data_IF_535337068669
#
_entry.id   IF_535337068669
#
_cell.length_a   1.000
_cell.length_b   1.000
_cell.length_c   1.000
_cell.angle_alpha   90.00
_cell.angle_beta   90.00
_cell.angle_gamma   90.00
#
_symmetry.space_group_name_H-M   'P 1'
#
loop_
_entity.id
_entity.type
_entity.pdbx_description
1 polymer ?
#
# COMPACT_ATOMS: atom_id res chain seq x y z
N UNK A 1 7.99 -1.48 3.37
CA UNK A 1 8.95 -1.93 2.12
C UNK A 1 9.45 -0.78 1.44
N UNK A 2 10.71 -1.23 0.78
CA UNK A 2 11.50 0.00 -0.37
C UNK A 2 10.59 -0.53 -1.80
N UNK A 3 10.51 0.51 -2.21
CA UNK A 3 9.82 -0.37 -3.77
C UNK A 3 10.44 -1.75 -4.51
N UNK A 4 11.45 -1.80 -4.60
CA UNK A 4 12.16 -2.97 -4.70
C UNK A 4 11.75 -4.14 -4.18
N UNK A 5 11.21 -3.88 -2.97
CA UNK A 5 10.29 -4.99 -2.05
C UNK A 5 11.64 -5.32 -0.95
N UNK A 6 12.69 -4.78 -0.75
CA UNK A 6 13.17 -4.88 0.31
C UNK A 6 13.10 -4.30 1.80
N UNK A 7 13.57 -4.64 2.69
CA UNK A 7 13.24 -3.50 4.44
C UNK A 7 13.55 -2.44 4.02
N UNK A 8 12.92 -1.47 4.05
CA UNK A 8 12.95 0.02 4.64
C UNK A 8 14.03 0.17 5.89
N UNK A 9 15.00 1.22 5.10
CA UNK A 9 15.74 1.64 6.64
C UNK A 9 15.19 2.12 7.38
N UNK A 10 14.99 2.03 8.56
CA UNK A 10 14.48 2.81 9.55
C UNK A 10 15.26 2.26 10.85
N UNK A 11 15.56 3.56 11.66
CA UNK A 11 15.17 3.01 13.49
C UNK A 11 15.31 1.56 13.87
N UNK A 12 13.95 1.54 13.71
CA UNK A 12 13.36 -0.15 13.67
C UNK A 12 14.30 -0.79 13.13
N UNK A 13 14.20 -1.13 12.33
CA UNK A 13 15.73 -2.11 11.59
C UNK A 13 16.69 -2.08 12.19
N UNK A 14 17.34 -0.67 12.19
CA UNK A 14 18.32 -0.40 13.09
C UNK A 14 18.60 -1.10 14.24
N UNK A 15 17.78 -0.97 15.19
CA UNK A 15 17.88 -1.23 16.31
C UNK A 15 17.37 -2.83 16.76
N UNK A 16 16.58 -3.27 15.87
CA UNK A 16 15.86 -4.23 16.19
C UNK A 16 16.22 -5.45 15.39
N UNK A 17 16.89 -5.26 14.37
CA UNK A 17 17.17 -6.42 13.36
C UNK A 17 15.90 -6.73 11.94
N UNK A 18 15.99 -7.43 11.55
CA UNK A 18 15.19 -7.99 10.37
C UNK A 18 13.87 -8.41 11.51
N UNK A 19 13.44 -8.93 12.53
CA UNK A 19 12.52 -9.48 12.73
C UNK A 19 11.71 -8.95 13.17
N UNK A 20 12.08 -7.26 13.56
CA UNK A 20 11.63 -6.35 14.26
C UNK A 20 9.58 -6.12 13.76
N UNK A 21 9.11 -6.19 12.39
CA UNK A 21 7.56 -6.54 11.83
C UNK A 21 7.26 -7.71 12.63
N UNK A 22 7.89 -8.74 12.52
CA UNK A 22 7.32 -10.14 12.93
C UNK A 22 7.28 -9.79 14.80
N UNK A 23 8.33 -9.09 15.73
CA UNK A 23 7.91 -8.60 16.66
C UNK A 23 7.06 -7.66 17.32
N UNK A 24 6.75 -6.93 16.08
CA UNK A 24 5.79 -5.99 16.43
C UNK A 24 4.11 -6.65 16.10
N UNK A 25 3.72 -7.95 15.50
CA UNK A 25 2.75 -8.85 14.84
C UNK A 25 2.58 -9.58 16.27
N UNK A 26 3.62 -9.88 16.53
CA UNK A 26 3.63 -10.62 18.07
C UNK A 26 3.01 -9.85 19.47
N UNK A 27 3.88 -8.51 19.76
CA UNK A 27 3.20 -7.91 20.57
C UNK A 27 1.47 -7.00 20.23
N UNK A 28 1.25 -6.86 19.27
CA UNK A 28 -0.08 -6.40 18.59
C UNK A 28 -1.36 -8.04 19.35
N UNK A 29 -0.94 -8.80 18.58
CA UNK A 29 -1.53 -9.88 19.16
C UNK A 29 -1.55 -10.55 20.52
N UNK A 30 -0.31 -10.10 21.26
CA UNK A 30 -0.45 -10.27 22.94
C UNK A 30 -2.08 -9.20 22.95
N UNK A 31 -1.22 -7.79 23.18
CA UNK A 31 -2.34 -6.50 23.23
C UNK A 31 -3.65 -6.61 22.55
N UNK A 32 -3.86 -7.47 21.92
CA UNK A 32 -5.21 -7.73 21.21
C UNK A 32 -5.51 -8.92 20.74
N UNK A 33 -5.60 -9.91 21.58
CA UNK A 33 -5.55 -11.17 20.84
C UNK A 33 -7.37 -11.35 19.69
N UNK A 34 -8.66 -10.48 20.48
CA UNK A 34 -9.38 -10.44 19.35
C UNK A 34 -9.10 -9.68 17.93
N UNK A 35 -8.29 -9.00 17.70
CA UNK A 35 -8.31 -7.96 16.86
C UNK A 35 -7.54 -8.55 15.71
N UNK A 36 -8.30 -8.55 14.67
CA UNK A 36 -7.56 -8.84 13.54
C UNK A 36 -6.20 -8.18 13.10
N UNK A 37 -4.93 -8.87 12.28
CA UNK A 37 -3.91 -7.55 12.39
C UNK A 37 -3.39 -7.63 10.69
N UNK A 38 -3.22 -6.99 10.07
CA UNK A 38 -2.99 -6.51 9.02
C UNK A 38 -1.60 -5.92 8.87
N UNK A 39 -0.83 -6.01 8.01
CA UNK A 39 0.19 -5.41 7.40
C UNK A 39 -0.12 -4.56 6.17
N UNK A 40 -0.37 -3.35 6.13
CA UNK A 40 -0.48 -2.25 5.66
C UNK A 40 0.71 -1.64 4.86
N UNK A 41 0.64 -1.31 3.53
CA UNK A 41 1.92 -0.84 2.76
C UNK A 41 0.95 0.08 1.54
N UNK A 42 1.95 1.41 0.95
CA UNK A 42 1.68 1.64 -0.15
C UNK A 42 2.50 0.64 -1.52
N UNK A 43 1.66 0.98 -2.76
CA UNK A 43 2.44 0.26 -3.97
C UNK A 43 2.87 -1.37 -3.58
N UNK A 44 2.17 -2.21 -2.84
CA UNK A 44 2.34 -3.39 -2.76
C UNK A 44 1.44 -4.31 -3.67
N UNK A 45 0.93 -4.05 -4.39
CA UNK A 45 0.46 -4.13 -5.59
C UNK A 45 1.34 -4.08 -6.62
N UNK A 46 2.52 -3.74 -6.78
CA UNK A 46 3.48 -3.50 -8.06
C UNK A 46 4.17 -5.20 -7.53
N UNK A 47 4.86 -5.55 -8.42
CA UNK A 47 5.34 -6.85 -8.90
C UNK A 47 6.49 -6.99 -7.56
N UNK A 48 7.43 -6.20 -7.58
CA UNK A 48 8.41 -6.29 -6.90
C UNK A 48 8.49 -6.19 -5.35
N UNK A 49 7.60 -5.41 -5.37
CA UNK A 49 7.16 -5.41 -3.90
C UNK A 49 6.02 -6.03 -3.12
N UNK A 50 5.50 -6.44 -3.87
CA UNK A 50 4.31 -7.65 -3.80
C UNK A 50 5.14 -8.89 -3.18
N UNK A 51 5.93 -9.23 -4.32
CA UNK A 51 7.26 -10.51 -3.71
C UNK A 51 8.16 -10.14 -2.20
N UNK A 52 8.41 -9.03 -2.11
CA UNK A 52 8.58 -8.82 -0.91
C UNK A 52 8.01 -8.73 0.05
N UNK A 53 6.52 -7.91 0.26
CA UNK A 53 5.21 -7.78 0.95
C UNK A 53 5.05 -9.41 1.22
N UNK A 54 5.09 -10.65 0.22
CA UNK A 54 4.73 -12.07 0.17
C UNK A 54 5.84 -12.70 1.47
N UNK A 55 7.23 -12.51 1.09
CA UNK A 55 8.18 -13.06 1.84
C UNK A 55 8.77 -12.36 2.99
N UNK A 56 7.67 -11.17 3.48
CA UNK A 56 7.71 -10.66 4.87
C UNK A 56 6.61 -11.38 5.93
N UNK A 57 5.31 -11.97 4.75
CA UNK A 57 4.05 -12.07 5.18
C UNK A 57 4.65 -14.23 5.60
N UNK A 58 5.27 -14.66 4.90
CA UNK A 58 5.31 -16.21 4.96
C UNK A 58 6.99 -15.96 6.35
N UNK A 59 7.55 -15.18 6.64
CA UNK A 59 8.29 -15.03 7.60
C UNK A 59 7.70 -14.71 9.01
N UNK A 60 6.42 -14.07 8.81
CA UNK A 60 5.60 -13.96 10.20
C UNK A 60 4.64 -14.97 10.57
N UNK A 61 4.27 -15.60 9.88
CA UNK A 61 3.77 -17.12 9.34
C UNK A 61 4.80 -18.32 10.01
N UNK A 62 5.74 -18.33 9.47
CA UNK A 62 7.18 -19.35 9.77
C UNK A 62 7.43 -19.31 11.16
N UNK A 63 7.19 -18.22 11.87
CA UNK A 63 7.51 -17.71 12.99
C UNK A 63 6.06 -17.94 14.12
N UNK A 64 5.48 -18.53 13.51
CA UNK A 64 3.95 -19.21 14.44
C UNK A 64 3.22 -17.55 14.36
N UNK A 65 3.40 -16.64 14.18
CA UNK A 65 2.98 -15.45 14.96
C UNK A 65 1.76 -15.42 13.78
N UNK A 66 0.30 -14.74 14.45
CA UNK A 66 -0.57 -14.40 13.76
C UNK A 66 -0.77 -12.93 12.44
N UNK A 67 -1.13 -13.67 11.46
CA UNK A 67 -1.28 -12.22 10.25
C UNK A 67 -2.56 -12.86 9.96
N UNK A 68 -3.81 -11.81 9.92
CA UNK A 68 -4.87 -11.87 9.11
C UNK A 68 -4.81 -11.89 8.01
N UNK A 69 -4.05 -10.46 7.51
CA UNK A 69 -4.68 -9.66 6.47
C UNK A 69 -3.70 -9.00 5.54
N UNK A 70 -3.37 -8.42 4.62
CA UNK A 70 -2.64 -7.54 4.22
C UNK A 70 -3.23 -6.27 3.51
N UNK A 71 -2.89 -4.79 3.92
CA UNK A 71 -3.49 -3.94 3.44
C UNK A 71 -2.91 -3.19 2.07
N UNK A 72 -4.00 -3.09 0.43
CA UNK A 72 -3.10 -2.68 -0.55
C UNK A 72 -3.65 -1.39 0.01
N UNK A 73 -2.49 0.06 0.58
CA UNK A 73 -2.92 1.64 0.26
C UNK A 73 -4.38 2.01 -0.61
N UNK A 74 -3.68 1.94 -2.10
CA UNK A 74 -4.62 2.17 -3.43
C UNK A 74 -4.45 3.60 -3.69
N UNK A 75 -3.26 4.07 -3.36
CA UNK A 75 -3.27 5.95 -3.58
C UNK A 75 -2.87 5.95 -5.56
N UNK A 76 -3.69 5.65 -6.10
CA UNK A 76 -3.36 6.03 -8.09
C UNK A 76 -3.87 7.01 -8.19
N UNK A 77 -3.98 6.89 -9.77
CA UNK A 77 -3.85 8.08 -10.51
C UNK A 77 -4.90 7.46 -11.81
N UNK A 78 -5.92 9.22 -11.92
CA UNK A 78 -7.29 8.16 -12.61
C UNK A 78 -6.60 8.51 -14.27
N UNK A 79 -7.13 7.25 -14.75
CA UNK A 79 -6.67 6.48 -16.10
C UNK A 79 -5.38 5.74 -16.14
N UNK A 80 -4.53 5.78 -14.77
CA UNK A 80 -3.74 4.95 -14.63
C UNK A 80 -3.59 3.58 -13.51
N UNK A 81 -4.82 3.56 -13.00
CA UNK A 81 -5.06 2.23 -12.03
C UNK A 81 -4.82 0.84 -12.49
N UNK A 82 -3.48 -0.16 -11.75
CA UNK A 82 -3.12 -0.78 -12.65
C UNK A 82 -3.93 -2.19 -11.98
N UNK A 83 -4.98 -2.35 -12.68
CA UNK A 83 -5.82 -3.60 -12.50
C UNK A 83 -5.04 -4.55 -12.32
N UNK A 84 -4.56 -4.66 -13.64
CA UNK A 84 -4.12 -6.94 -13.65
C UNK A 84 -3.07 -6.39 -12.23
N UNK A 85 -2.26 -5.51 -11.74
CA UNK A 85 -1.17 -5.87 -10.85
C UNK A 85 -2.20 -5.60 -9.67
N UNK A 86 -3.26 -5.44 -9.43
CA UNK A 86 -4.33 -5.52 -8.08
C UNK A 86 -4.80 -6.94 -8.17
N UNK A 87 -5.27 -7.14 -9.05
CA UNK A 87 -6.15 -8.90 -9.54
C UNK A 87 -5.05 -9.80 -9.08
N UNK A 88 -3.79 -9.66 -9.95
CA UNK A 88 -2.47 -10.41 -9.10
C UNK A 88 -2.16 -10.34 -7.87
N UNK A 89 -1.81 -9.16 -7.30
CA UNK A 89 -1.74 -9.13 -5.93
C UNK A 89 -2.92 -9.88 -5.03
N UNK A 90 -4.21 -9.37 -5.11
CA UNK A 90 -4.97 -10.16 -4.49
C UNK A 90 -5.45 -11.44 -4.80
N UNK A 91 -4.87 -12.57 -5.30
CA UNK A 91 -4.58 -13.62 -5.87
C UNK A 91 -3.72 -14.31 -4.92
N UNK A 92 -2.63 -13.32 -5.71
CA UNK A 92 -1.12 -13.62 -5.04
C UNK A 92 -1.41 -13.39 -3.19
N UNK A 93 -1.81 -12.89 -2.49
CA UNK A 93 -2.25 -12.73 -0.95
C UNK A 93 -2.89 -13.84 -0.46
N UNK A 94 -4.02 -13.93 -1.39
CA UNK A 94 -5.12 -14.97 -0.93
C UNK A 94 -4.61 -16.10 -1.24
N UNK A 95 -4.41 -16.59 -1.82
CA UNK A 95 -3.18 -17.74 -1.94
C UNK A 95 -2.24 -18.01 -0.39
N UNK A 96 -1.77 -17.15 0.08
CA UNK A 96 -1.31 -17.47 1.31
C UNK A 96 -2.39 -17.22 2.52
N UNK A 97 -3.23 -17.83 2.66
CA UNK A 97 -4.76 -17.80 3.37
C UNK A 97 -5.03 -16.86 4.40
N UNK A 98 -4.75 -15.42 3.20
CA UNK A 98 -4.59 -14.41 4.74
C UNK A 98 -5.86 -13.26 3.59
N UNK A 99 -6.62 -12.34 4.17
CA UNK A 99 -7.38 -11.37 3.97
C UNK A 99 -7.12 -10.54 3.01
N UNK A 100 -7.27 -9.84 2.23
CA UNK A 100 -7.08 -8.46 1.49
C UNK A 100 -7.87 -7.53 1.51
N UNK A 101 -7.07 -6.24 1.60
CA UNK A 101 -7.90 -5.37 1.96
C UNK A 101 -7.23 -3.42 1.19
N UNK A 102 -8.48 -3.09 0.74
CA UNK A 102 -7.80 -1.69 0.22
C UNK A 102 -8.11 -0.76 0.98
N UNK A 103 -7.55 -0.51 1.96
CA UNK A 103 -7.01 0.55 3.29
C UNK A 103 -7.23 1.94 3.18
N UNK A 104 -6.81 2.87 1.55
CA UNK A 104 -6.76 4.19 1.74
C UNK A 104 -7.41 4.31 0.73
N UNK A 105 -8.09 3.76 -0.44
CA UNK A 105 -8.39 4.17 -1.53
C UNK A 105 -8.75 6.01 -2.11
N UNK A 106 -7.58 6.16 -2.96
CA UNK A 106 -7.56 7.30 -3.39
C UNK A 106 -7.09 7.51 -4.69
N UNK A 107 -8.16 7.97 -5.98
CA UNK A 107 -7.61 8.14 -7.18
C UNK A 107 -7.82 9.87 -7.28
N UNK A 108 -6.13 10.48 -7.49
CA UNK A 108 -5.25 11.20 -7.86
C UNK A 108 -5.84 12.05 -9.85
N UNK A 109 -6.66 13.08 -9.38
CA UNK A 109 -6.77 13.44 -10.93
C UNK A 109 -5.85 14.61 -11.08
N UNK A 110 -4.84 14.85 -9.92
CA UNK A 110 -3.79 16.77 -10.36
C UNK A 110 -2.69 15.69 -11.15
N UNK A 111 -2.20 16.48 -11.81
CA UNK A 111 -0.71 16.12 -11.98
C UNK A 111 0.45 16.15 -10.86
N UNK A 112 1.20 15.04 -10.86
CA UNK A 112 2.05 14.64 -9.84
C UNK A 112 3.37 15.14 -10.77
N UNK A 113 3.88 16.01 -9.43
CA UNK A 113 5.36 17.00 -9.57
C UNK A 113 6.67 15.82 -8.82
N UNK A 114 6.18 15.47 -8.21
CA UNK A 114 7.02 15.00 -7.36
C UNK A 114 6.62 12.65 -7.67
N UNK A 115 8.05 11.94 -7.11
CA UNK A 115 8.13 10.84 -7.19
C UNK A 115 8.21 10.47 -6.05
N UNK A 116 7.38 9.24 -5.01
CA UNK A 116 7.40 9.15 -4.33
C UNK A 116 6.65 8.85 -3.01
N UNK A 117 6.88 8.88 -2.01
CA UNK A 117 5.79 8.43 -0.94
C UNK A 117 5.60 9.88 0.35
N UNK A 118 5.95 10.33 0.14
CA UNK A 118 6.58 11.67 0.76
C UNK A 118 5.42 12.46 0.79
N UNK A 119 4.73 12.65 2.01
CA UNK A 119 3.17 13.53 1.64
C UNK A 119 3.72 15.27 1.81
N UNK A 120 4.79 15.48 2.41
CA UNK A 120 5.23 17.10 2.84
C UNK A 120 5.57 17.86 1.60
N UNK A 121 6.22 16.56 0.47
CA UNK A 121 6.01 16.58 -0.98
C UNK A 121 4.29 17.62 -1.85
N UNK A 122 3.98 16.99 -1.38
CA UNK A 122 2.01 17.44 -1.74
C UNK A 122 1.69 18.53 -1.03
N UNK A 123 2.75 19.04 -0.30
CA UNK A 123 2.28 20.79 0.40
C UNK A 123 2.78 21.49 -0.67
N UNK A 124 3.89 21.11 -1.61
CA UNK A 124 4.79 22.14 -2.22
C UNK A 124 4.11 22.32 -3.66
N UNK A 125 3.04 21.80 -3.99
CA UNK A 125 1.80 21.58 -5.22
C UNK A 125 1.59 23.49 -5.34
N UNK A 126 2.28 23.33 -6.22
CA UNK A 126 1.80 25.36 -7.28
C UNK A 126 0.62 25.20 -7.82
N UNK A 127 -0.34 25.90 -7.00
CA UNK A 127 -1.73 26.31 -7.51
C UNK A 127 -1.81 26.31 -8.82
N UNK A 128 -1.32 26.74 -9.47
CA UNK A 128 -0.98 27.14 -10.72
C UNK A 128 -0.85 25.99 -12.10
N UNK A 129 -0.55 24.70 -11.24
CA UNK A 129 -0.31 23.89 -11.64
C UNK A 129 -1.69 23.03 -11.90
N UNK A 130 -2.71 23.15 -10.92
CA UNK A 130 -3.88 22.88 -11.45
C UNK A 130 -4.58 23.27 -13.05
N UNK A 131 -4.65 22.06 -13.57
CA UNK A 131 -5.32 22.11 -14.99
C UNK A 131 -7.25 22.27 -14.79
N UNK A 132 -7.18 22.16 -13.52
CA UNK A 132 -8.72 22.02 -13.16
C UNK A 132 -9.10 23.20 -12.44
N UNK A 133 -8.62 24.12 -12.35
CA UNK A 133 -8.92 25.81 -11.80
C UNK A 133 -10.23 25.94 -11.89
N UNK A 134 -11.10 25.63 -12.90
CA UNK A 134 -12.09 26.19 -13.70
C UNK A 134 -13.12 24.94 -12.89
N UNK A 135 -12.80 24.04 -12.81
CA UNK A 135 -14.08 22.64 -12.44
C UNK A 135 -13.04 21.44 -13.22
N UNK A 136 -13.84 20.16 -13.17
CA UNK A 136 -13.42 18.86 -13.46
C UNK A 136 -13.94 18.94 -14.92
N UNK A 137 -13.19 18.48 -16.24
CA UNK A 137 -14.00 18.29 -17.52
C UNK A 137 -14.89 16.99 -16.92
N UNK A 138 -15.93 16.84 -18.04
CA UNK A 138 -16.73 15.34 -17.72
C UNK A 138 -16.26 14.10 -18.45
N UNK A 139 -15.37 14.36 -19.04
CA UNK A 139 -14.54 12.89 -19.34
C UNK A 139 -13.65 12.78 -18.63
N UNK A 140 -12.99 13.84 -17.82
CA UNK A 140 -12.53 13.32 -16.41
C UNK A 140 -13.38 12.49 -15.46
N UNK A 141 -14.02 13.47 -14.97
CA UNK A 141 -15.53 12.69 -14.16
C UNK A 141 -15.69 11.49 -14.74
N UNK A 142 -16.05 11.43 -15.62
CA UNK A 142 -16.37 9.66 -16.69
C UNK A 142 -15.36 8.76 -16.27
N UNK A 143 -14.13 9.10 -16.20
CA UNK A 143 -12.78 8.06 -15.78
C UNK A 143 -12.70 8.03 -14.81
N UNK A 144 -13.06 8.85 -13.65
CA UNK A 144 -12.65 8.62 -12.19
C UNK A 144 -13.87 7.95 -11.71
N UNK A 145 -15.34 7.88 -12.08
CA UNK A 145 -16.51 7.04 -11.95
C UNK A 145 -15.71 5.83 -12.54
N UNK A 146 -15.17 5.52 -13.27
CA UNK A 146 -15.26 4.28 -14.25
C UNK A 146 -13.80 3.59 -13.36
N UNK A 147 -12.75 4.40 -13.04
CA UNK A 147 -11.94 3.73 -12.28
C UNK A 147 -12.29 3.13 -10.75
N UNK A 148 -13.30 3.91 -10.25
CA UNK A 148 -13.47 3.93 -9.20
C UNK A 148 -15.08 2.13 -9.29
N UNK A 149 -15.41 2.40 -10.07
CA UNK A 149 -16.58 0.99 -10.36
C UNK A 149 -15.48 -0.56 -10.83
#
# INVERSE_FOLDING_TARGET
LNEDGTMRRSVFLERLGDDYVTEAFRLAQKASPSSELYYNDYNNEQPKKRAGCIALIKKIQAAGVRIDGVGIQGHWHAGRVPYKDIEESIEAYAALGIKVMITELDIEVLPRNFSGADVNQRMKSDPSLNPYANGLPDSVQQQLAADYA
#
